data_IF_254140059279
#
_entry.id   IF_254140059279
#
_cell.length_a   1.000
_cell.length_b   1.000
_cell.length_c   1.000
_cell.angle_alpha   90.00
_cell.angle_beta   90.00
_cell.angle_gamma   90.00
#
_symmetry.space_group_name_H-M   'P 1'
#
loop_
_entity.id
_entity.type
_entity.pdbx_description
1 polymer ?
#
# COMPACT_ATOMS: atom_id res chain seq x y z
N UNK A 1 11.38 -20.59 -86.53
CA UNK A 1 10.17 -19.68 -85.92
C UNK A 1 9.61 -20.13 -84.57
N UNK A 2 10.34 -20.68 -83.58
CA UNK A 2 10.59 -21.57 -82.35
C UNK A 2 11.82 -20.51 -81.67
N UNK A 3 11.35 -19.43 -81.24
CA UNK A 3 12.38 -17.95 -80.26
C UNK A 3 11.24 -18.19 -79.54
N UNK A 4 10.13 -17.06 -79.80
CA UNK A 4 9.62 -16.13 -78.84
C UNK A 4 8.95 -16.42 -77.93
N UNK A 5 8.23 -17.52 -77.92
CA UNK A 5 6.95 -18.58 -77.20
C UNK A 5 8.25 -18.95 -75.97
N UNK A 6 9.26 -19.82 -76.26
CA UNK A 6 10.26 -20.40 -75.46
C UNK A 6 10.76 -19.10 -74.40
N UNK A 7 11.20 -17.98 -74.89
CA UNK A 7 11.79 -16.79 -74.79
C UNK A 7 10.50 -16.74 -73.30
N UNK A 8 9.57 -16.21 -74.12
CA UNK A 8 8.22 -15.63 -73.44
C UNK A 8 8.30 -16.74 -71.87
N UNK A 9 8.41 -18.05 -72.07
CA UNK A 9 8.13 -18.78 -70.81
C UNK A 9 8.91 -18.76 -69.90
N UNK A 10 10.20 -18.57 -70.21
CA UNK A 10 11.65 -18.55 -69.49
C UNK A 10 11.41 -17.19 -68.63
N UNK A 11 10.98 -16.20 -69.89
CA UNK A 11 10.66 -14.83 -68.28
C UNK A 11 9.81 -14.99 -67.38
N UNK A 12 9.02 -15.55 -68.06
CA UNK A 12 7.48 -15.71 -66.56
C UNK A 12 7.97 -16.43 -65.65
N UNK A 13 8.71 -17.48 -66.10
CA UNK A 13 8.90 -18.89 -64.85
C UNK A 13 10.43 -17.84 -63.62
N UNK A 14 11.23 -17.18 -64.81
CA UNK A 14 11.98 -16.24 -64.03
C UNK A 14 10.89 -15.05 -62.81
N UNK A 15 10.06 -14.92 -63.58
CA UNK A 15 9.38 -13.24 -62.81
C UNK A 15 8.46 -13.78 -61.88
N UNK A 16 7.67 -15.52 -61.61
CA UNK A 16 7.35 -15.67 -60.76
C UNK A 16 8.11 -16.41 -60.03
N UNK A 17 9.24 -16.77 -59.60
CA UNK A 17 10.39 -17.50 -59.11
C UNK A 17 10.72 -15.83 -58.30
N UNK A 18 11.39 -14.68 -58.98
CA UNK A 18 11.50 -13.22 -58.46
C UNK A 18 10.21 -13.37 -57.51
N UNK A 19 9.01 -13.26 -57.87
CA UNK A 19 7.82 -12.43 -56.58
C UNK A 19 7.94 -14.07 -55.92
N UNK A 20 7.71 -15.05 -56.21
CA UNK A 20 8.15 -15.91 -54.52
C UNK A 20 9.18 -15.96 -54.06
N UNK A 21 10.04 -15.60 -54.35
CA UNK A 21 11.33 -15.13 -53.54
C UNK A 21 11.13 -13.75 -52.99
N UNK A 22 10.59 -12.89 -53.34
CA UNK A 22 10.23 -11.55 -52.85
C UNK A 22 9.38 -11.68 -51.88
N UNK A 23 8.42 -12.48 -52.09
CA UNK A 23 7.19 -12.56 -51.00
C UNK A 23 7.75 -13.52 -49.88
N UNK A 24 9.24 -14.80 -50.21
CA UNK A 24 9.37 -14.94 -48.56
C UNK A 24 10.84 -14.40 -48.53
N UNK A 25 10.59 -13.02 -48.82
CA UNK A 25 11.99 -11.88 -48.05
C UNK A 25 10.83 -11.34 -47.37
N UNK A 26 9.80 -10.96 -47.64
CA UNK A 26 9.02 -9.68 -46.97
C UNK A 26 8.74 -10.41 -45.35
N UNK A 27 9.90 -10.60 -44.68
CA UNK A 27 9.75 -10.57 -43.05
C UNK A 27 8.87 -9.56 -42.57
N UNK A 28 7.80 -9.89 -42.09
CA UNK A 28 7.12 -8.74 -40.98
C UNK A 28 8.03 -8.07 -40.46
N UNK A 29 8.19 -6.48 -41.12
CA UNK A 29 8.97 -5.53 -40.39
C UNK A 29 8.48 -4.89 -39.41
N UNK A 30 7.76 -5.33 -38.54
CA UNK A 30 6.62 -4.98 -37.30
C UNK A 30 7.94 -5.05 -36.22
N UNK A 31 8.30 -3.70 -35.66
CA UNK A 31 9.00 -3.85 -34.38
C UNK A 31 8.28 -3.97 -33.19
N UNK A 32 8.77 -5.14 -31.80
CA UNK A 32 8.15 -5.77 -31.27
C UNK A 32 7.78 -4.46 -30.55
N UNK A 33 6.26 -4.80 -29.39
CA UNK A 33 5.94 -3.37 -28.97
C UNK A 33 5.77 -4.29 -27.73
N UNK A 34 5.85 -3.79 -26.34
CA UNK A 34 5.47 -4.09 -25.34
C UNK A 34 4.32 -2.97 -24.38
N UNK A 35 2.74 -4.40 -24.68
CA UNK A 35 1.85 -3.00 -24.41
C UNK A 35 1.58 -2.72 -22.97
N UNK A 36 2.57 -3.74 -22.17
CA UNK A 36 2.57 -3.67 -21.02
C UNK A 36 2.92 -2.26 -20.37
N UNK A 37 2.78 -1.19 -19.35
CA UNK A 37 3.68 -0.22 -19.20
C UNK A 37 4.31 -0.45 -17.84
N UNK A 38 4.97 0.75 -17.86
CA UNK A 38 6.37 0.69 -16.61
C UNK A 38 4.97 1.25 -15.81
N UNK A 39 5.18 0.67 -14.43
CA UNK A 39 3.91 0.40 -13.02
C UNK A 39 4.76 0.17 -11.91
N UNK A 40 3.91 0.70 -10.39
CA UNK A 40 4.77 0.21 -9.28
C UNK A 40 3.33 -0.85 -8.93
N UNK A 41 4.05 -2.11 -8.50
CA UNK A 41 2.99 -2.82 -8.00
C UNK A 41 3.68 -3.28 -6.17
N UNK A 42 2.27 -2.90 -5.22
CA UNK A 42 2.67 -2.96 -3.91
C UNK A 42 2.05 -4.17 -3.65
N UNK A 43 2.29 -5.03 -2.87
CA UNK A 43 2.23 -6.72 -2.06
C UNK A 43 2.52 -7.11 -0.84
N UNK A 44 1.55 -7.61 -0.39
CA UNK A 44 1.95 -8.24 1.29
C UNK A 44 3.56 -9.61 1.05
N UNK A 45 3.79 -8.95 2.48
CA UNK A 45 4.75 -10.01 2.11
C UNK A 45 4.20 -11.77 2.67
N UNK A 46 4.52 -12.96 1.85
CA UNK A 46 3.89 -13.81 1.65
C UNK A 46 3.14 -14.41 0.53
N UNK A 47 2.50 -13.11 -0.18
CA UNK A 47 1.91 -13.32 -1.49
C UNK A 47 2.56 -13.85 -2.53
N UNK A 48 1.73 -14.28 -3.86
CA UNK A 48 2.50 -14.56 -4.72
C UNK A 48 2.41 -13.14 -5.78
N UNK A 49 3.49 -12.74 -6.27
CA UNK A 49 3.63 -11.99 -6.77
C UNK A 49 3.62 -12.34 -8.44
N UNK A 50 2.78 -11.75 -9.48
CA UNK A 50 3.05 -12.00 -10.67
C UNK A 50 3.05 -10.69 -12.05
N UNK A 51 4.47 -10.26 -12.50
CA UNK A 51 4.60 -9.47 -12.80
C UNK A 51 4.18 -9.67 -14.81
N UNK A 52 3.49 -9.10 -15.33
CA UNK A 52 3.03 -9.89 -16.73
C UNK A 52 3.67 -8.83 -17.96
N UNK A 53 4.61 -8.97 -18.73
CA UNK A 53 4.51 -8.42 -19.71
C UNK A 53 3.64 -8.80 -20.95
N UNK A 54 3.23 -8.08 -21.23
CA UNK A 54 2.26 -8.41 -22.15
C UNK A 54 3.26 -7.49 -24.37
N UNK A 55 3.32 -8.22 -25.02
CA UNK A 55 4.00 -8.33 -26.09
C UNK A 55 3.41 -8.85 -27.09
N UNK A 56 3.51 -7.84 -28.19
CA UNK A 56 2.71 -7.82 -29.57
C UNK A 56 3.87 -7.79 -30.53
N UNK A 57 3.57 -8.64 -31.64
CA UNK A 57 4.79 -9.14 -33.04
C UNK A 57 6.03 -9.47 -32.07
N UNK A 58 5.85 -10.07 -31.49
CA UNK A 58 7.34 -10.73 -30.73
C UNK A 58 8.54 -10.92 -31.69
N UNK A 59 7.97 -11.52 -33.26
CA UNK A 59 8.87 -12.27 -33.83
C UNK A 59 10.45 -13.20 -33.67
N UNK A 60 11.38 -12.99 -34.03
CA UNK A 60 12.31 -13.68 -33.41
C UNK A 60 13.30 -13.21 -32.33
N UNK A 61 12.74 -11.77 -31.74
CA UNK A 61 12.86 -11.54 -30.18
C UNK A 61 13.01 -12.34 -29.13
N UNK A 62 13.61 -12.31 -28.04
CA UNK A 62 13.29 -13.16 -27.07
C UNK A 62 12.98 -12.02 -25.74
N UNK A 63 12.15 -12.37 -24.80
CA UNK A 63 11.43 -11.90 -23.17
C UNK A 63 12.60 -12.40 -22.71
N UNK A 64 13.10 -11.57 -22.17
CA UNK A 64 13.69 -12.01 -21.01
C UNK A 64 13.81 -10.75 -19.41
N UNK A 65 13.85 -11.17 -18.42
CA UNK A 65 12.72 -10.79 -17.04
C UNK A 65 14.64 -10.99 -16.14
N UNK A 66 14.62 -9.64 -16.11
CA UNK A 66 15.85 -9.12 -14.93
C UNK A 66 15.38 -8.64 -13.51
N UNK A 67 16.22 -8.45 -12.88
CA UNK A 67 16.41 -7.72 -11.69
C UNK A 67 17.19 -7.04 -11.03
N UNK A 68 17.04 -5.80 -11.18
CA UNK A 68 17.94 -4.31 -10.60
C UNK A 68 18.45 -4.53 -9.24
N UNK A 69 19.54 -5.27 -9.07
CA UNK A 69 20.50 -4.92 -7.82
C UNK A 69 20.68 -3.42 -7.30
N UNK A 70 20.08 -3.07 -6.24
CA UNK A 70 19.83 -1.54 -6.14
C UNK A 70 20.97 -1.07 -5.06
N UNK A 71 21.90 -1.96 -4.94
CA UNK A 71 23.67 -1.32 -4.31
C UNK A 71 23.92 -1.11 -5.54
N UNK A 72 24.00 -1.77 -6.31
CA UNK A 72 25.31 -2.12 -7.61
C UNK A 72 24.85 -1.14 -8.84
N UNK A 73 23.37 -1.33 -8.96
CA UNK A 73 22.68 -1.25 -10.36
C UNK A 73 22.59 -1.63 -11.25
N UNK A 74 23.58 -3.03 -11.72
CA UNK A 74 23.12 -4.00 -12.45
C UNK A 74 22.18 -5.12 -12.25
N UNK A 75 21.31 -5.06 -13.44
CA UNK A 75 20.68 -5.63 -14.25
C UNK A 75 21.14 -7.13 -14.21
N UNK A 76 20.84 -8.69 -13.39
CA UNK A 76 21.02 -9.46 -13.95
C UNK A 76 19.78 -10.41 -14.20
N UNK A 77 19.91 -11.14 -15.37
CA UNK A 77 18.93 -12.28 -15.74
C UNK A 77 18.48 -12.78 -14.50
N UNK A 78 16.91 -13.01 -14.61
CA UNK A 78 16.32 -13.87 -13.76
C UNK A 78 15.72 -14.97 -14.71
N UNK A 79 15.06 -14.57 -15.90
CA UNK A 79 14.58 -15.53 -17.19
C UNK A 79 14.75 -15.38 -18.06
N UNK A 80 15.09 -16.25 -19.47
CA UNK A 80 15.21 -15.95 -20.62
C UNK A 80 14.09 -16.97 -21.38
N UNK A 81 13.03 -16.34 -22.04
CA UNK A 81 11.89 -17.09 -22.24
C UNK A 81 11.47 -17.99 -21.30
N UNK A 82 11.19 -19.35 -21.58
CA UNK A 82 10.94 -20.06 -20.84
C UNK A 82 11.59 -20.80 -19.57
N UNK A 83 13.13 -20.34 -19.76
CA UNK A 83 13.88 -20.97 -19.04
C UNK A 83 14.08 -19.79 -17.29
N UNK A 84 14.58 -20.36 -16.14
CA UNK A 84 15.19 -19.82 -15.10
C UNK A 84 16.39 -19.63 -14.77
N UNK A 85 17.53 -18.80 -14.85
CA UNK A 85 18.58 -18.54 -14.53
C UNK A 85 18.90 -17.85 -12.86
N UNK A 86 17.60 -17.97 -12.03
CA UNK A 86 17.68 -18.04 -10.21
C UNK A 86 17.87 -19.15 -9.93
N UNK A 87 18.51 -19.56 -8.71
CA UNK A 87 18.68 -20.77 -7.83
C UNK A 87 17.10 -20.57 -7.07
N UNK A 88 16.70 -19.84 -6.88
CA UNK A 88 15.05 -19.35 -5.92
C UNK A 88 14.09 -20.16 -6.28
N UNK A 89 13.67 -21.61 -5.67
CA UNK A 89 12.59 -22.17 -6.43
C UNK A 89 11.45 -21.31 -6.26
N UNK A 90 11.23 -20.34 -5.48
CA UNK A 90 9.84 -19.57 -5.50
C UNK A 90 9.90 -18.47 -6.69
N UNK A 91 10.93 -19.15 -7.78
CA UNK A 91 10.58 -18.07 -9.13
C UNK A 91 9.77 -19.09 -10.16
N UNK A 92 9.07 -18.45 -10.78
CA UNK A 92 8.11 -19.18 -11.73
C UNK A 92 8.13 -18.63 -13.32
N UNK A 93 8.02 -19.10 -14.36
CA UNK A 93 7.49 -18.35 -15.77
C UNK A 93 6.15 -19.30 -16.24
N UNK A 94 5.44 -18.31 -16.35
CA UNK A 94 3.63 -18.34 -17.27
C UNK A 94 4.15 -17.98 -18.25
N UNK A 95 3.65 -18.58 -19.56
CA UNK A 95 3.66 -18.17 -20.79
C UNK A 95 2.05 -18.57 -21.23
N UNK A 96 1.43 -17.57 -22.09
CA UNK A 96 0.34 -17.92 -22.93
C UNK A 96 0.59 -17.07 -24.27
N UNK A 97 -0.26 -17.40 -25.24
CA UNK A 97 0.00 -16.54 -26.71
C UNK A 97 -1.68 -16.57 -27.14
N UNK A 98 -2.57 -15.69 -27.52
CA UNK A 98 -3.76 -14.99 -27.83
C UNK A 98 -4.18 -15.28 -29.33
N UNK A 99 -2.83 -14.58 -29.68
CA UNK A 99 -2.93 -14.90 -31.14
C UNK A 99 -1.41 -14.88 -31.66
N UNK A 100 -1.40 -15.39 -33.02
CA UNK A 100 0.17 -15.55 -33.58
C UNK A 100 1.11 -14.19 -33.61
N UNK A 101 0.27 -13.07 -32.97
CA UNK A 101 0.87 -11.50 -32.67
C UNK A 101 0.94 -11.17 -31.22
N UNK A 102 0.11 -11.46 -30.27
CA UNK A 102 -0.12 -11.73 -29.24
C UNK A 102 0.50 -12.49 -28.07
N UNK A 103 1.16 -12.57 -27.13
CA UNK A 103 1.77 -12.89 -26.27
C UNK A 103 1.73 -12.34 -24.82
N UNK A 104 2.27 -13.25 -23.68
CA UNK A 104 2.11 -12.88 -22.44
C UNK A 104 3.06 -13.55 -21.32
N UNK A 105 4.23 -12.99 -21.03
CA UNK A 105 5.46 -13.63 -20.59
C UNK A 105 5.05 -13.04 -19.04
N UNK A 106 4.79 -14.26 -18.12
CA UNK A 106 4.43 -13.69 -16.71
C UNK A 106 5.83 -14.20 -15.93
N UNK A 107 6.82 -13.50 -15.00
CA UNK A 107 7.50 -13.40 -13.61
C UNK A 107 6.80 -13.74 -12.39
N UNK A 108 6.29 -15.05 -12.00
CA UNK A 108 5.57 -15.70 -10.80
C UNK A 108 6.65 -15.29 -9.33
N UNK A 109 6.55 -15.07 -8.51
CA UNK A 109 7.30 -15.26 -7.29
C UNK A 109 6.13 -15.56 -6.35
N UNK A 110 6.70 -16.56 -5.67
CA UNK A 110 5.65 -17.30 -4.90
C UNK A 110 6.07 -16.83 -3.42
N UNK A 111 5.31 -16.60 -2.66
CA UNK A 111 5.63 -16.51 -1.16
C UNK A 111 6.89 -15.15 -0.85
N UNK A 112 6.81 -14.09 -1.34
CA UNK A 112 7.61 -13.02 -1.44
C UNK A 112 7.73 -12.47 -0.21
N UNK A 113 9.19 -12.03 0.17
CA UNK A 113 9.80 -11.78 0.80
C UNK A 113 10.49 -10.34 0.80
N UNK A 114 10.71 -9.32 2.00
CA UNK A 114 11.35 -8.25 1.80
C UNK A 114 12.43 -7.96 0.74
N UNK A 115 13.23 -9.12 0.09
CA UNK A 115 14.05 -9.09 -0.26
C UNK A 115 13.98 -9.06 -2.36
N UNK A 116 12.98 -9.25 -1.81
CA UNK A 116 12.25 -9.28 -3.40
C UNK A 116 11.53 -7.87 -3.76
N UNK A 117 11.65 -6.83 -3.09
CA UNK A 117 11.25 -5.49 -3.54
C UNK A 117 12.39 -5.10 -4.35
N UNK A 118 12.39 -4.49 -5.11
CA UNK A 118 13.07 -3.40 -6.40
C UNK A 118 12.54 -3.69 -7.56
N UNK A 119 13.42 -3.29 -8.58
CA UNK A 119 12.84 -2.95 -10.08
C UNK A 119 12.82 -4.35 -10.79
N UNK A 120 11.86 -4.42 -11.37
CA UNK A 120 12.26 -5.97 -12.35
C UNK A 120 11.74 -5.39 -13.80
N UNK A 121 12.55 -5.79 -14.61
CA UNK A 121 12.41 -5.83 -16.13
C UNK A 121 12.34 -6.43 -16.76
N UNK A 122 11.04 -6.10 -18.11
CA UNK A 122 10.84 -7.26 -18.64
C UNK A 122 11.82 -6.59 -19.92
N UNK A 123 12.78 -7.31 -20.75
CA UNK A 123 13.47 -6.58 -21.69
C UNK A 123 12.91 -7.64 -23.20
N UNK A 124 12.68 -7.19 -24.36
CA UNK A 124 12.35 -7.97 -25.16
C UNK A 124 13.77 -7.51 -26.38
N UNK A 125 14.18 -8.26 -26.49
CA UNK A 125 15.46 -8.19 -27.68
C UNK A 125 15.88 -9.44 -28.21
N UNK A 126 16.82 -9.12 -29.45
CA UNK A 126 17.69 -9.94 -30.35
C UNK A 126 18.80 -9.10 -30.79
N UNK A 127 19.30 -9.34 -31.43
CA UNK A 127 20.86 -9.15 -32.27
C UNK A 127 20.64 -7.19 -33.23
N UNK A 128 19.49 -6.77 -33.06
CA UNK A 128 19.20 -5.60 -34.12
C UNK A 128 18.73 -4.90 -33.15
N UNK A 129 17.50 -4.93 -32.47
CA UNK A 129 16.54 -4.00 -31.38
C UNK A 129 16.37 -4.65 -30.40
N UNK A 130 16.71 -3.65 -28.75
CA UNK A 130 15.70 -3.75 -27.50
C UNK A 130 14.21 -2.52 -27.30
N UNK A 131 13.46 -3.23 -26.43
CA UNK A 131 13.23 -2.52 -25.86
C UNK A 131 12.39 -3.07 -24.58
N UNK A 132 12.48 -2.09 -23.36
CA UNK A 132 12.51 -2.65 -22.05
C UNK A 132 11.24 -1.82 -21.29
N UNK A 133 10.53 -2.14 -20.36
CA UNK A 133 9.98 -1.60 -19.12
C UNK A 133 10.32 -2.19 -17.76
N UNK A 134 9.90 -1.15 -17.22
CA UNK A 134 10.16 -1.23 -15.92
C UNK A 134 8.73 -1.52 -14.48
N UNK A 135 9.41 -2.44 -13.28
CA UNK A 135 7.86 -2.63 -12.62
C UNK A 135 8.91 -2.76 -11.30
N UNK A 136 8.57 -1.73 -10.62
CA UNK A 136 8.65 -1.15 -9.23
C UNK A 136 8.05 -2.12 -8.31
N UNK A 137 8.32 -3.36 -7.83
CA UNK A 137 7.71 -3.88 -6.95
C UNK A 137 7.90 -3.27 -5.03
N UNK A 138 6.92 -3.14 -4.41
CA UNK A 138 7.06 -2.81 -2.97
C UNK A 138 6.19 -3.75 -2.24
N UNK A 139 7.28 -4.66 -1.09
CA UNK A 139 6.58 -5.26 -0.08
C UNK A 139 6.51 -4.84 0.84
N UNK A 140 4.87 -4.78 1.48
CA UNK A 140 4.49 -4.12 2.76
C UNK A 140 4.79 -5.32 3.80
N UNK A 141 4.82 -4.71 4.78
CA UNK A 141 4.06 -5.39 6.05
C UNK A 141 2.78 -5.39 6.20
N UNK A 142 2.22 -6.30 6.80
CA UNK A 142 0.65 -6.34 7.42
C UNK A 142 0.80 -5.15 9.09
N UNK A 143 0.27 -4.39 9.23
CA UNK A 143 0.42 -3.53 10.25
C UNK A 143 -1.25 -3.28 10.53
N UNK A 144 -0.97 -3.34 12.24
CA UNK A 144 -2.81 -3.41 12.51
C UNK A 144 -2.16 -2.18 14.19
N UNK A 145 -3.19 -1.36 13.94
CA UNK A 145 -3.77 -0.41 14.64
C UNK A 145 -5.03 -0.73 15.86
N UNK A 146 -4.63 -0.66 17.49
CA UNK A 146 -5.98 -1.00 18.05
C UNK A 146 -5.44 0.08 18.94
N UNK A 147 -6.85 0.80 20.06
CA UNK A 147 -8.25 0.89 19.10
C UNK A 147 -8.19 1.65 17.79
N UNK A 148 -9.07 2.03 17.10
CA UNK A 148 -9.41 2.99 15.99
C UNK A 148 -9.85 3.88 16.35
N UNK A 149 -10.69 4.42 17.34
CA UNK A 149 -11.32 5.18 18.14
C UNK A 149 -11.41 4.88 19.25
N UNK A 150 -10.97 6.23 20.19
CA UNK A 150 -10.97 6.18 21.31
C UNK A 150 -11.91 8.04 22.01
N UNK A 151 -12.67 7.89 23.10
CA UNK A 151 -12.98 8.66 23.78
C UNK A 151 -13.16 8.63 24.96
N UNK A 152 -12.34 9.78 25.63
CA UNK A 152 -11.91 10.11 27.57
C UNK A 152 -12.26 11.30 27.39
N UNK A 153 -12.42 11.01 28.85
CA UNK A 153 -12.31 12.64 30.02
C UNK A 153 -11.11 12.89 30.08
N UNK A 154 -10.71 14.12 30.35
CA UNK A 154 -9.84 14.94 30.59
C UNK A 154 -8.79 14.03 32.03
N UNK A 155 -7.68 14.57 31.92
CA UNK A 155 -6.83 13.63 32.96
C UNK A 155 -7.07 11.84 33.14
N UNK A 156 -7.14 11.21 31.76
CA UNK A 156 -7.11 10.18 31.95
C UNK A 156 -6.12 9.62 30.86
N UNK A 157 -5.45 7.86 31.45
CA UNK A 157 -4.38 7.51 30.37
C UNK A 157 -5.07 7.28 29.55
N UNK A 158 -4.16 7.43 27.67
CA UNK A 158 -4.19 6.38 26.86
C UNK A 158 -3.13 6.01 25.96
N UNK A 159 -3.41 4.60 25.85
CA UNK A 159 -2.70 3.93 25.16
C UNK A 159 -3.17 3.22 23.79
N UNK A 160 -2.18 3.57 22.92
CA UNK A 160 -2.69 3.20 21.43
C UNK A 160 -1.96 2.74 21.08
N UNK A 161 -1.91 1.14 20.48
CA UNK A 161 -1.40 -0.05 20.09
C UNK A 161 -0.90 -0.15 18.43
N UNK A 162 -0.01 -0.18 17.69
CA UNK A 162 0.29 -0.17 16.27
C UNK A 162 1.31 -1.79 15.92
N UNK A 163 1.14 -2.70 15.90
CA UNK A 163 1.66 -3.90 15.68
C UNK A 163 2.02 -4.30 14.26
N UNK A 164 3.01 -4.93 14.14
CA UNK A 164 3.76 -4.65 13.02
C UNK A 164 4.02 -6.06 12.56
N UNK A 165 4.18 -7.11 11.95
CA UNK A 165 4.21 -8.60 11.93
C UNK A 165 5.75 -8.93 11.23
N UNK A 166 6.79 -8.73 12.05
CA UNK A 166 8.05 -8.82 11.25
C UNK A 166 8.98 -10.00 12.08
N UNK A 167 9.35 -11.00 11.32
CA UNK A 167 10.37 -11.75 11.40
C UNK A 167 11.75 -11.03 11.72
N UNK A 168 12.14 -11.81 12.79
CA UNK A 168 13.48 -11.47 13.51
C UNK A 168 14.55 -10.93 12.98
N UNK A 169 14.77 -11.92 11.84
CA UNK A 169 15.48 -11.28 10.50
C UNK A 169 15.53 -9.71 9.71
N UNK A 170 14.71 -9.44 9.69
CA UNK A 170 13.87 -8.41 9.05
C UNK A 170 13.87 -6.41 10.07
N UNK A 171 14.28 -7.42 11.56
CA UNK A 171 14.22 -5.81 12.33
C UNK A 171 14.77 -4.25 12.65
N UNK A 172 15.90 -4.72 11.18
CA UNK A 172 16.67 -3.46 11.39
C UNK A 172 16.77 -1.91 10.38
N UNK A 173 15.34 -2.19 9.70
CA UNK A 173 15.03 -1.46 8.66
C UNK A 173 13.56 -0.63 8.72
N UNK A 174 12.94 -0.86 9.55
CA UNK A 174 11.96 0.68 9.98
C UNK A 174 11.79 0.75 11.02
N UNK A 175 11.73 2.13 11.14
CA UNK A 175 11.55 3.08 12.82
C UNK A 175 9.59 2.92 12.30
N UNK A 176 9.35 2.24 13.06
CA UNK A 176 7.40 2.22 13.35
C UNK A 176 7.91 3.92 14.09
N UNK A 177 6.83 4.51 13.67
CA UNK A 177 6.90 6.42 14.45
C UNK A 177 5.18 6.77 14.39
N UNK A 178 5.05 7.28 15.50
CA UNK A 178 4.27 7.82 15.60
C UNK A 178 3.46 9.27 15.39
N UNK A 179 3.12 10.41 14.60
CA UNK A 179 2.59 11.45 14.17
C UNK A 179 1.38 11.85 14.61
N UNK A 180 0.93 13.05 14.94
CA UNK A 180 -0.28 13.64 15.04
C UNK A 180 -0.65 14.47 13.84
N UNK A 181 -1.60 14.49 13.11
CA UNK A 181 -1.62 14.66 11.82
C UNK A 181 -2.92 15.50 11.29
N UNK A 182 -3.25 15.80 12.90
CA UNK A 182 -4.45 17.06 13.36
C UNK A 182 -3.64 18.43 12.45
N UNK A 183 -4.22 19.33 12.23
CA UNK A 183 -3.92 21.10 11.60
C UNK A 183 -3.59 21.63 12.44
N UNK A 184 -3.86 21.62 14.01
CA UNK A 184 -3.84 22.42 15.03
C UNK A 184 -2.45 22.35 15.99
N UNK A 185 -1.82 23.51 14.68
CA UNK A 185 -0.19 23.75 14.14
C UNK A 185 0.40 24.45 15.64
N UNK A 186 0.77 23.50 16.36
CA UNK A 186 1.85 23.56 17.28
C UNK A 186 1.47 23.24 18.80
N UNK A 187 0.76 22.75 19.25
CA UNK A 187 0.22 22.16 20.90
C UNK A 187 0.04 20.44 21.22
N UNK A 188 0.79 19.74 20.55
CA UNK A 188 1.25 18.70 21.64
C UNK A 188 2.40 19.29 22.48
N UNK A 189 2.51 19.53 23.46
CA UNK A 189 3.71 19.32 24.09
C UNK A 189 4.21 18.08 24.15
N UNK A 190 5.83 17.89 23.59
CA UNK A 190 6.01 16.57 23.75
C UNK A 190 6.59 15.52 25.13
N UNK A 191 6.15 16.47 26.39
CA UNK A 191 6.38 16.10 27.71
C UNK A 191 5.40 14.67 28.21
N UNK A 192 4.40 14.70 27.82
CA UNK A 192 3.32 13.84 28.12
C UNK A 192 3.01 12.56 27.09
N UNK A 193 3.52 12.52 26.16
CA UNK A 193 3.62 11.64 24.84
C UNK A 193 4.54 10.74 25.07
N UNK A 194 4.70 9.14 25.11
CA UNK A 194 5.70 8.85 25.07
C UNK A 194 5.37 7.63 24.43
N UNK A 195 6.60 7.41 23.22
CA UNK A 195 6.49 6.09 22.96
C UNK A 195 7.46 4.98 23.51
N UNK A 196 6.48 3.95 23.21
CA UNK A 196 7.55 2.99 23.96
C UNK A 196 7.07 1.66 23.05
N UNK A 197 8.55 0.60 22.84
CA UNK A 197 8.67 -0.64 21.60
C UNK A 197 8.26 -1.69 22.56
N UNK A 198 7.98 -2.89 22.17
CA UNK A 198 7.94 -4.11 22.42
C UNK A 198 8.19 -5.36 21.44
N UNK A 199 8.98 -6.18 21.22
CA UNK A 199 9.07 -7.20 20.68
C UNK A 199 9.03 -8.09 21.00
N UNK A 200 7.82 -8.83 20.46
CA UNK A 200 7.32 -10.60 20.95
C UNK A 200 6.86 -11.36 20.26
N UNK A 201 8.13 -12.99 19.84
CA UNK A 201 8.26 -13.40 18.70
C UNK A 201 8.59 -12.82 17.54
N UNK A 202 7.42 -12.85 16.21
CA UNK A 202 7.63 -11.95 15.38
C UNK A 202 6.84 -11.08 15.20
N UNK A 203 6.79 -10.21 15.99
CA UNK A 203 5.66 -8.86 16.43
C UNK A 203 6.38 -7.77 16.75
N UNK A 204 6.82 -6.73 16.27
CA UNK A 204 6.91 -5.62 16.91
C UNK A 204 5.33 -4.87 17.11
N UNK A 205 5.45 -4.55 18.37
CA UNK A 205 4.43 -3.62 19.01
C UNK A 205 5.05 -2.46 19.05
N UNK A 206 4.35 -1.47 19.31
CA UNK A 206 4.77 0.22 19.56
C UNK A 206 3.47 0.51 20.18
N UNK A 207 3.87 1.78 21.15
CA UNK A 207 2.93 2.16 22.12
C UNK A 207 2.83 3.68 22.16
N UNK A 208 1.64 4.14 21.92
CA UNK A 208 1.64 5.74 21.95
C UNK A 208 0.87 5.98 23.58
N UNK A 209 2.24 6.06 24.48
CA UNK A 209 1.40 6.53 25.85
C UNK A 209 1.21 8.30 25.77
N UNK A 210 -0.24 8.46 26.53
CA UNK A 210 -0.34 10.06 26.58
C UNK A 210 -0.88 9.59 28.41
N UNK A 211 -0.32 10.34 29.10
CA UNK A 211 -0.39 10.41 30.14
C UNK A 211 -1.25 12.25 31.08
N UNK A 212 -2.16 11.30 31.74
CA UNK A 212 -2.82 13.07 31.52
C UNK A 212 -3.75 13.58 30.87
N UNK A 213 -4.13 12.58 29.96
CA UNK A 213 -4.66 13.14 28.67
C UNK A 213 -6.24 14.47 28.67
N UNK A 214 -5.18 15.76 27.91
CA UNK A 214 -6.07 16.88 27.99
C UNK A 214 -6.48 17.05 26.57
N UNK A 215 -7.70 18.31 26.45
CA UNK A 215 -8.37 18.63 25.22
C UNK A 215 -7.36 18.69 24.15
N UNK A 216 -6.41 18.76 23.78
CA UNK A 216 -5.46 19.30 22.74
C UNK A 216 -4.90 18.19 22.03
N UNK A 217 -5.12 17.01 23.29
CA UNK A 217 -4.39 15.71 22.41
C UNK A 217 -5.43 15.40 21.25
N UNK A 218 -7.00 15.52 21.74
CA UNK A 218 -7.93 15.55 20.19
C UNK A 218 -7.36 15.81 18.69
N UNK A 219 -7.69 14.55 17.89
CA UNK A 219 -7.42 14.56 16.82
C UNK A 219 -7.06 13.42 16.35
N UNK A 220 -6.26 13.05 15.35
CA UNK A 220 -6.05 12.13 14.05
C UNK A 220 -4.45 12.21 14.81
N UNK A 221 -4.24 10.46 15.50
CA UNK A 221 -2.94 10.02 15.33
C UNK A 221 -2.72 9.08 14.34
N UNK A 222 -1.51 8.96 14.19
CA UNK A 222 -0.97 7.96 12.62
C UNK A 222 0.24 7.40 12.99
N UNK A 223 0.16 5.98 13.54
CA UNK A 223 1.24 4.74 13.26
C UNK A 223 2.10 4.75 12.05
N UNK A 224 2.94 5.11 11.28
CA UNK A 224 3.75 5.10 10.16
C UNK A 224 5.15 3.81 10.01
N UNK A 225 4.53 3.08 9.30
CA UNK A 225 6.04 2.77 8.60
C UNK A 225 6.31 2.25 7.26
N UNK A 226 7.49 3.04 6.91
CA UNK A 226 7.60 2.94 5.27
C UNK A 226 6.84 3.77 4.86
N UNK A 227 5.72 2.78 4.06
CA UNK A 227 4.65 3.94 3.26
C UNK A 227 3.53 3.79 3.55
N UNK A 228 3.47 2.98 4.53
CA UNK A 228 2.12 2.66 5.07
C UNK A 228 1.75 3.28 6.18
N UNK A 229 0.33 3.88 6.71
CA UNK A 229 0.01 4.75 7.54
C UNK A 229 -1.35 4.32 8.03
N UNK A 230 -1.48 3.85 9.53
CA UNK A 230 -2.54 3.95 9.85
C UNK A 230 -2.77 4.57 10.83
N UNK A 231 -3.77 5.22 10.90
CA UNK A 231 -4.60 5.79 11.90
C UNK A 231 -5.74 5.63 12.49
N UNK A 232 -5.70 6.45 13.79
CA UNK A 232 -6.94 6.22 15.12
C UNK A 232 -7.26 7.68 15.43
N UNK A 233 -8.43 7.85 15.57
CA UNK A 233 -9.41 9.16 15.96
C UNK A 233 -9.01 9.56 17.80
N UNK A 234 -8.75 10.09 18.63
CA UNK A 234 -8.98 10.21 19.74
C UNK A 234 -9.92 11.43 19.93
N UNK A 235 -10.35 11.64 20.73
CA UNK A 235 -11.83 12.10 21.30
C UNK A 235 -10.83 12.62 23.25
N UNK A 236 -10.82 13.69 23.48
CA UNK A 236 -10.36 14.15 25.00
C UNK A 236 -11.86 15.36 25.29
N UNK A 237 -13.00 15.25 25.74
CA UNK A 237 -13.81 15.46 26.23
C UNK A 237 -14.43 15.45 27.25
N UNK A 238 -14.51 16.64 28.23
CA UNK A 238 -15.69 16.78 29.37
C UNK A 238 -17.03 15.96 29.02
N UNK A 239 -17.62 14.74 30.10
CA UNK A 239 -18.67 14.98 29.79
C UNK A 239 -19.98 15.96 30.36
N UNK A 240 -20.84 15.77 29.48
CA UNK A 240 -21.34 17.48 29.70
C UNK A 240 -22.76 17.00 30.92
N UNK A 241 -23.12 15.74 30.74
CA UNK A 241 -24.16 15.04 31.86
C UNK A 241 -23.63 14.98 32.87
N UNK A 242 -22.33 14.82 33.60
CA UNK A 242 -22.27 15.25 34.85
C UNK A 242 -21.84 16.51 35.21
N UNK A 243 -22.06 17.70 34.34
CA UNK A 243 -22.34 19.03 35.03
C UNK A 243 -23.95 19.66 34.99
N UNK A 244 -24.08 19.12 34.29
CA UNK A 244 -26.56 18.82 34.24
C UNK A 244 -27.02 17.97 35.63
N UNK A 245 -26.29 16.77 36.09
CA UNK A 245 -26.46 16.63 37.47
C UNK A 245 -26.26 17.19 38.55
N UNK A 246 -24.91 18.05 38.54
CA UNK A 246 -24.41 18.75 39.68
C UNK A 246 -25.38 20.18 39.65
N UNK A 247 -25.61 20.88 38.40
CA UNK A 247 -26.29 21.85 38.49
C UNK A 247 -28.51 21.96 39.08
N UNK A 248 -28.84 20.59 38.05
CA UNK A 248 -29.92 20.50 38.91
C UNK A 248 -29.69 20.03 40.60
N UNK A 249 -29.00 19.12 40.82
CA UNK A 249 -28.72 19.18 42.30
C UNK A 249 -28.68 20.35 43.32
N UNK A 250 -27.85 21.21 42.76
CA UNK A 250 -27.97 22.84 43.36
C UNK A 250 -29.05 23.48 43.10
N UNK A 251 -29.74 23.77 42.13
CA UNK A 251 -30.82 24.52 41.99
C UNK A 251 -32.02 23.42 42.85
N UNK A 252 -32.02 22.36 43.10
CA UNK A 252 -33.44 21.66 43.91
C UNK A 252 -32.66 21.95 45.49
N UNK A 253 -31.53 22.25 46.01
CA UNK A 253 -31.32 22.50 47.35
C UNK A 253 -31.72 23.86 47.82
N UNK A 254 -31.95 24.66 46.87
CA UNK A 254 -31.86 26.08 46.83
C UNK A 254 -33.46 26.32 46.32
N UNK A 255 -34.32 25.69 45.95
CA UNK A 255 -36.10 25.15 45.33
C UNK A 255 -36.93 25.16 47.23
N UNK A 256 -35.93 24.23 47.54
CA UNK A 256 -36.35 23.31 48.94
C UNK A 256 -36.19 24.16 49.81
N UNK A 257 -34.91 25.04 50.13
CA UNK A 257 -34.80 26.25 51.06
C UNK A 257 -35.97 27.23 50.67
N UNK A 258 -36.06 27.38 49.62
CA UNK A 258 -37.13 29.13 49.44
C UNK A 258 -38.34 28.49 50.15
N UNK A 259 -38.87 27.48 49.72
CA UNK A 259 -40.00 26.80 49.66
C UNK A 259 -40.49 26.73 51.57
N UNK A 260 -39.47 25.99 52.18
CA UNK A 260 -39.51 26.15 53.45
C UNK A 260 -39.31 27.56 54.42
N UNK A 261 -38.97 28.61 53.65
CA UNK A 261 -39.23 30.00 54.23
C UNK A 261 -41.09 30.42 53.84
N UNK A 262 -41.42 30.43 52.48
CA UNK A 262 -42.60 30.50 52.39
C UNK A 262 -43.72 29.73 53.33
N UNK A 263 -43.57 28.39 54.05
CA UNK A 263 -44.69 27.71 54.64
C UNK A 263 -43.99 28.52 56.16
N UNK A 264 -42.92 28.59 56.61
CA UNK A 264 -43.09 29.25 57.67
C UNK A 264 -43.51 30.59 57.98
N UNK A 265 -43.69 31.98 57.10
CA UNK A 265 -43.77 32.70 56.93
C UNK A 265 -45.54 33.17 56.87
N UNK A 266 -46.15 31.70 56.05
CA UNK A 266 -47.28 31.51 55.94
C UNK A 266 -47.75 31.28 57.29
N UNK A 267 -47.42 29.96 58.24
CA UNK A 267 -47.80 29.63 59.33
C UNK A 267 -47.50 30.98 60.10
N UNK A 268 -46.91 31.34 60.21
CA UNK A 268 -46.73 32.75 60.77
C UNK A 268 -47.61 34.04 60.91
N UNK A 269 -48.02 34.41 59.96
CA UNK A 269 -49.24 34.81 59.24
C UNK A 269 -50.66 34.31 59.43
N UNK A 270 -50.98 33.38 59.50
CA UNK A 270 -51.63 32.57 60.07
C UNK A 270 -52.05 32.72 61.55
N UNK A 271 -50.56 32.32 62.20
CA UNK A 271 -51.05 32.50 63.62
C UNK A 271 -51.19 33.97 64.54
N UNK A 272 -50.15 35.17 63.86
CA UNK A 272 -51.03 36.46 63.65
C UNK A 272 -52.43 36.96 63.32
N UNK A 273 -52.92 36.00 62.64
CA UNK A 273 -54.57 36.73 61.87
C UNK A 273 -55.85 35.55 63.14
N UNK A 274 -55.23 34.90 63.88
CA UNK A 274 -55.83 34.06 64.64
C UNK A 274 -55.39 35.02 66.39
N UNK A 275 -55.05 36.00 66.75
CA UNK A 275 -55.22 36.96 67.32
C UNK A 275 -55.73 38.34 67.81
#
# INVERSE_FOLDING_TARGET
MMNNTLIAIKYIVLFTHLIFMIQLTTANNQLPRIITETHNQTLNISSTVILTCHVRDLGDHHVTWLKTNPSTTISSPLAVGKQLFTADKRYSISFYSTSAKDSFWSLEIYQVNLADEGTYICKIANRKASVSIYIHLHIQIPMIIHPNYVHVEPNTNIILNCSLLINNEYVDKGDVTWSFLSHQLNKTKPHDVHIKKRFSGNTLTTYLVINHAQMYHTGTWACIYRQQRLSVKVLVQKNMLTHQRASALLSNDSYRKISSIYVLLFLVLFIIYEY
#
